data_IF_362053958158
#
_entry.id   IF_362053958158
#
_cell.length_a   1.000
_cell.length_b   1.000
_cell.length_c   1.000
_cell.angle_alpha   90.00
_cell.angle_beta   90.00
_cell.angle_gamma   90.00
#
_symmetry.space_group_name_H-M   'P 1'
#
loop_
_entity.id
_entity.type
_entity.pdbx_description
1 polymer ?
#
# COMPACT_ATOMS: atom_id res chain seq x y z
N UNK A 1 -76.51 17.10 -15.27
CA UNK A 1 -75.51 17.73 -15.79
C UNK A 1 -74.77 16.40 -15.15
N UNK A 2 -73.83 15.77 -16.23
CA UNK A 2 -72.09 15.59 -16.35
C UNK A 2 -71.83 15.11 -15.42
N UNK A 3 -71.36 13.47 -14.89
CA UNK A 3 -70.25 13.09 -15.84
C UNK A 3 -68.70 13.32 -15.12
N UNK A 4 -68.03 12.52 -14.22
CA UNK A 4 -67.03 12.11 -14.31
C UNK A 4 -65.28 12.52 -14.11
N UNK A 5 -64.65 12.28 -13.27
CA UNK A 5 -63.44 11.13 -13.54
C UNK A 5 -62.54 10.79 -12.48
N UNK A 6 -63.09 9.49 -11.46
CA UNK A 6 -61.95 8.61 -11.32
C UNK A 6 -60.83 8.73 -10.83
N UNK A 7 -60.72 8.26 -9.40
CA UNK A 7 -60.03 6.81 -9.32
C UNK A 7 -58.61 6.11 -9.88
N UNK A 8 -57.45 5.76 -9.14
CA UNK A 8 -56.46 4.72 -9.04
C UNK A 8 -55.49 4.33 -10.21
N UNK A 9 -54.37 4.02 -10.24
CA UNK A 9 -53.85 3.11 -10.23
C UNK A 9 -53.39 2.17 -9.00
N UNK A 10 -53.84 1.26 -8.44
CA UNK A 10 -53.39 0.31 -7.65
C UNK A 10 -51.84 -0.19 -8.12
N UNK A 11 -50.94 -0.26 -7.17
CA UNK A 11 -51.14 -2.05 -6.98
C UNK A 11 -50.21 -1.88 -5.29
N UNK A 12 -51.07 -2.73 -4.54
CA UNK A 12 -50.62 -3.62 -2.93
C UNK A 12 -49.94 -4.70 -3.21
N UNK A 13 -48.87 -5.41 -3.07
CA UNK A 13 -48.49 -6.21 -3.01
C UNK A 13 -47.78 -7.06 -1.10
N UNK A 14 -48.38 -7.20 -0.70
CA UNK A 14 -48.18 -7.94 0.59
C UNK A 14 -47.60 -9.07 1.08
N UNK A 15 -46.92 -8.94 2.72
CA UNK A 15 -46.82 -10.29 3.10
C UNK A 15 -44.67 -10.68 3.73
N UNK A 16 -44.55 -10.37 4.43
CA UNK A 16 -44.68 -11.33 6.23
C UNK A 16 -42.57 -11.33 5.80
N UNK A 17 -42.37 -11.61 6.85
CA UNK A 17 -42.33 -11.38 8.64
C UNK A 17 -40.82 -11.33 9.41
N UNK A 18 -41.44 -10.79 10.92
CA UNK A 18 -40.52 -10.49 12.01
C UNK A 18 -39.54 -9.75 12.01
N UNK A 19 -39.93 -8.47 12.72
CA UNK A 19 -39.36 -7.20 13.69
C UNK A 19 -38.84 -8.32 15.19
N UNK A 20 -37.83 -7.94 15.65
CA UNK A 20 -37.48 -8.65 16.58
C UNK A 20 -37.00 -7.35 17.59
N UNK A 21 -38.41 -6.64 18.18
CA UNK A 21 -38.35 -5.86 19.18
C UNK A 21 -37.77 -6.34 20.38
N UNK A 22 -36.52 -5.63 21.08
CA UNK A 22 -36.33 -6.03 22.57
C UNK A 22 -37.43 -5.18 22.92
N UNK A 23 -37.99 -6.13 23.93
CA UNK A 23 -38.68 -5.96 25.04
C UNK A 23 -38.13 -6.04 26.27
N UNK A 24 -37.05 -5.03 26.96
CA UNK A 24 -36.84 -5.37 28.39
C UNK A 24 -37.80 -5.00 29.19
N UNK A 25 -38.53 -6.30 29.75
CA UNK A 25 -39.23 -5.87 31.28
C UNK A 25 -38.69 -6.07 32.28
N UNK A 26 -38.40 -5.39 33.06
CA UNK A 26 -37.80 -5.46 33.84
C UNK A 26 -38.73 -6.08 35.34
N UNK A 27 -38.75 -6.89 35.70
CA UNK A 27 -39.63 -7.84 36.58
C UNK A 27 -39.19 -7.52 38.18
N UNK A 28 -39.96 -6.97 38.80
CA UNK A 28 -39.59 -5.70 40.26
C UNK A 28 -40.42 -6.44 41.46
N UNK A 29 -40.05 -8.28 41.18
CA UNK A 29 -40.46 -8.66 42.68
C UNK A 29 -38.92 -9.92 42.23
N UNK A 30 -38.47 -9.24 43.40
CA UNK A 30 -37.22 -9.81 44.71
C UNK A 30 -36.47 -8.93 45.07
N UNK A 31 -37.24 -7.76 45.79
CA UNK A 31 -35.87 -7.23 47.30
C UNK A 31 -36.05 -8.07 47.99
N UNK A 32 -34.83 -8.34 48.65
CA UNK A 32 -35.19 -9.31 49.77
C UNK A 32 -33.72 -8.91 49.94
N UNK A 33 -33.18 -7.99 51.33
CA UNK A 33 -32.24 -7.97 51.74
C UNK A 33 -32.30 -9.13 52.76
N UNK A 34 -30.78 -9.95 52.88
CA UNK A 34 -30.60 -10.42 53.87
C UNK A 34 -28.70 -10.57 53.53
N UNK A 35 -28.38 -9.89 55.11
CA UNK A 35 -26.74 -10.14 55.48
C UNK A 35 -26.55 -11.39 55.76
N UNK A 36 -25.59 -11.97 55.65
CA UNK A 36 -24.37 -13.04 56.44
C UNK A 36 -24.14 -14.09 55.15
N UNK A 37 -22.24 -13.72 55.92
CA UNK A 37 -21.10 -14.83 55.44
C UNK A 37 -21.19 -15.48 54.10
N UNK A 38 -19.98 -15.55 53.77
CA UNK A 38 -19.03 -16.42 53.44
C UNK A 38 -19.68 -18.12 52.74
N UNK A 39 -19.57 -17.57 51.11
CA UNK A 39 -18.94 -19.27 50.64
C UNK A 39 -18.47 -18.89 49.01
N UNK A 40 -17.33 -19.24 48.87
CA UNK A 40 -17.20 -19.24 47.11
C UNK A 40 -18.11 -19.61 46.02
N UNK A 41 -17.95 -18.67 45.40
CA UNK A 41 -19.20 -19.06 44.34
C UNK A 41 -17.46 -19.10 43.13
N UNK A 42 -17.34 -19.99 43.00
CA UNK A 42 -16.66 -20.58 41.07
C UNK A 42 -17.64 -19.98 39.91
N UNK A 43 -17.21 -18.93 39.01
CA UNK A 43 -17.82 -18.46 37.92
C UNK A 43 -17.13 -19.38 37.17
N UNK A 44 -18.17 -20.29 36.62
CA UNK A 44 -17.45 -21.00 35.48
C UNK A 44 -17.57 -19.68 33.60
N UNK A 45 -16.66 -20.58 33.22
CA UNK A 45 -16.44 -18.94 32.04
C UNK A 45 -17.68 -19.29 31.28
N UNK A 46 -18.11 -18.46 31.15
CA UNK A 46 -19.34 -18.16 30.25
C UNK A 46 -18.65 -18.35 28.85
N UNK A 47 -19.36 -19.93 28.18
CA UNK A 47 -19.12 -19.80 26.69
C UNK A 47 -19.41 -18.78 25.97
N UNK A 48 -17.71 -18.41 25.33
CA UNK A 48 -18.67 -17.36 24.30
C UNK A 48 -18.95 -17.99 23.51
N UNK A 49 -20.12 -17.23 23.00
CA UNK A 49 -20.96 -17.96 21.52
C UNK A 49 -19.83 -17.26 20.51
N UNK A 50 -18.93 -17.64 19.88
CA UNK A 50 -18.59 -17.67 18.73
C UNK A 50 -19.86 -16.80 18.00
N UNK A 51 -19.52 -15.63 17.82
CA UNK A 51 -20.43 -14.87 16.39
C UNK A 51 -19.98 -15.33 15.37
N UNK A 52 -20.47 -16.45 14.61
CA UNK A 52 -20.22 -16.46 13.25
C UNK A 52 -19.47 -15.71 12.42
N UNK A 53 -18.42 -15.83 11.95
CA UNK A 53 -17.69 -14.39 11.69
C UNK A 53 -18.01 -14.74 10.19
N UNK A 54 -18.72 -13.80 9.75
CA UNK A 54 -19.12 -13.47 7.88
C UNK A 54 -17.83 -13.97 6.99
N UNK A 55 -18.00 -14.98 6.08
CA UNK A 55 -16.52 -14.97 5.58
C UNK A 55 -16.35 -13.45 4.99
N UNK A 56 -14.84 -13.43 4.86
CA UNK A 56 -14.25 -12.68 4.54
C UNK A 56 -14.61 -12.55 2.84
N UNK A 57 -15.11 -11.63 2.25
CA UNK A 57 -15.44 -11.52 0.70
C UNK A 57 -14.37 -10.96 0.23
N UNK A 58 -13.45 -11.63 -0.60
CA UNK A 58 -12.69 -11.08 -1.93
C UNK A 58 -13.27 -10.15 -2.69
N UNK A 59 -13.02 -9.16 -2.83
CA UNK A 59 -13.19 -8.41 -3.72
C UNK A 59 -13.22 -8.39 -5.60
N UNK A 60 -13.77 -7.80 -6.35
CA UNK A 60 -13.63 -8.12 -7.48
C UNK A 60 -12.26 -7.91 -8.12
N UNK A 61 -11.72 -7.88 -9.03
CA UNK A 61 -10.47 -7.38 -9.81
C UNK A 61 -9.03 -8.32 -10.16
N UNK A 62 -8.20 -8.05 -10.69
CA UNK A 62 -7.00 -8.86 -10.29
C UNK A 62 -5.51 -9.14 -9.74
N UNK A 63 -5.24 -10.07 -9.50
CA UNK A 63 -5.10 -10.90 -8.00
C UNK A 63 -3.95 -11.39 -8.60
N UNK A 64 -2.20 -11.24 -7.98
CA UNK A 64 -1.64 -12.67 -8.05
C UNK A 64 -2.06 -13.24 -7.14
N UNK A 65 -1.72 -14.78 -7.63
CA UNK A 65 -2.10 -16.15 -6.56
C UNK A 65 -0.65 -16.66 -6.11
N UNK A 66 -0.34 -16.74 -4.75
CA UNK A 66 1.04 -16.34 -4.22
C UNK A 66 0.96 -17.79 -2.89
N UNK A 67 1.80 -18.78 -3.63
CA UNK A 67 1.98 -19.86 -2.50
C UNK A 67 3.17 -19.76 -1.28
N UNK A 68 2.35 -19.29 -0.41
CA UNK A 68 3.22 -18.84 1.09
C UNK A 68 4.74 -19.83 1.59
N UNK A 69 4.23 -21.29 0.82
CA UNK A 69 5.33 -21.94 1.51
C UNK A 69 6.52 -21.81 0.28
N UNK A 70 6.14 -21.77 -0.96
CA UNK A 70 7.37 -21.79 -2.08
C UNK A 70 7.46 -20.63 -2.83
N UNK A 71 7.03 -19.58 -1.68
CA UNK A 71 7.48 -17.60 -2.62
C UNK A 71 7.16 -18.01 -3.68
N UNK A 72 6.12 -18.58 -4.76
CA UNK A 72 6.37 -18.37 -6.20
C UNK A 72 5.10 -18.05 -6.38
N UNK A 73 4.32 -17.68 -7.50
CA UNK A 73 3.11 -16.99 -7.73
C UNK A 73 2.73 -18.31 -9.01
N UNK A 74 1.20 -18.49 -8.98
CA UNK A 74 0.67 -19.11 -9.88
C UNK A 74 0.31 -18.38 -11.15
N UNK A 75 0.92 -19.47 -12.25
CA UNK A 75 1.08 -18.65 -13.64
C UNK A 75 0.45 -19.69 -14.60
N UNK A 76 0.04 -19.72 -16.01
CA UNK A 76 0.03 -20.77 -16.98
C UNK A 76 1.22 -21.04 -17.49
N UNK A 77 1.20 -22.48 -17.96
CA UNK A 77 2.83 -22.67 -18.08
C UNK A 77 3.14 -22.09 -19.27
N UNK A 78 4.27 -20.65 -19.28
CA UNK A 78 4.83 -20.58 -20.86
C UNK A 78 5.39 -20.94 -20.95
N UNK A 79 6.25 -22.20 -20.70
CA UNK A 79 7.20 -22.67 -21.57
C UNK A 79 7.59 -23.27 -22.89
N UNK A 80 6.27 -22.98 -23.58
CA UNK A 80 5.58 -24.38 -24.46
C UNK A 80 5.67 -23.32 -25.54
N UNK A 81 6.06 -24.27 -26.62
CA UNK A 81 6.54 -24.33 -27.97
C UNK A 81 5.26 -23.83 -28.93
N UNK A 82 5.52 -22.45 -29.98
CA UNK A 82 3.85 -22.26 -30.61
C UNK A 82 2.76 -21.51 -29.43
N UNK A 83 2.98 -21.08 -28.20
CA UNK A 83 2.05 -20.38 -27.31
C UNK A 83 0.81 -21.19 -27.27
N UNK A 84 1.09 -22.17 -27.07
CA UNK A 84 0.35 -23.54 -26.23
C UNK A 84 -0.81 -23.33 -24.86
N UNK A 85 0.51 -22.15 -24.36
CA UNK A 85 -0.11 -21.34 -22.72
C UNK A 85 -1.42 -20.47 -23.33
N UNK A 86 -1.90 -20.17 -24.33
CA UNK A 86 -2.93 -19.39 -24.95
C UNK A 86 -4.26 -20.20 -25.22
N UNK A 87 -3.94 -21.66 -25.16
CA UNK A 87 -4.44 -22.88 -25.69
C UNK A 87 -5.44 -23.55 -24.64
N UNK A 88 -6.69 -23.83 -24.86
CA UNK A 88 -7.24 -24.70 -23.63
C UNK A 88 -6.81 -25.80 -23.50
N UNK A 89 -6.66 -26.52 -22.17
CA UNK A 89 -5.70 -27.52 -21.24
C UNK A 89 -4.55 -27.17 -20.92
N UNK A 90 -3.65 -26.05 -21.43
CA UNK A 90 -2.97 -25.17 -20.61
C UNK A 90 -2.64 -25.63 -19.30
N UNK A 91 -1.37 -26.27 -18.77
CA UNK A 91 -1.20 -26.07 -17.48
C UNK A 91 -0.98 -25.17 -16.15
N UNK A 92 -1.54 -25.24 -15.45
CA UNK A 92 -0.67 -24.04 -14.24
C UNK A 92 0.45 -24.61 -13.59
N UNK A 93 1.15 -23.78 -13.22
CA UNK A 93 2.66 -24.14 -12.42
C UNK A 93 2.81 -22.88 -11.63
N UNK A 94 3.85 -23.00 -10.75
CA UNK A 94 4.94 -22.00 -9.90
C UNK A 94 5.82 -21.45 -10.69
N UNK A 95 6.10 -19.90 -10.64
CA UNK A 95 7.48 -19.40 -10.77
C UNK A 95 7.71 -17.94 -9.72
N UNK A 96 8.57 -17.68 -9.74
CA UNK A 96 8.99 -16.21 -9.57
C UNK A 96 8.13 -15.29 -10.12
N UNK A 97 8.12 -13.77 -9.33
CA UNK A 97 7.00 -12.64 -10.60
C UNK A 97 7.50 -12.32 -11.27
N UNK A 98 7.00 -12.40 -12.64
CA UNK A 98 8.03 -11.59 -13.79
C UNK A 98 7.31 -10.51 -14.22
N UNK A 99 6.51 -9.74 -13.67
CA UNK A 99 5.64 -9.26 -14.40
C UNK A 99 4.66 -9.04 -15.35
N UNK A 100 4.16 -10.56 -15.86
CA UNK A 100 3.42 -10.26 -16.74
C UNK A 100 2.20 -10.83 -16.92
N UNK A 101 1.60 -10.87 -17.58
CA UNK A 101 -0.06 -11.36 -17.82
C UNK A 101 -0.07 -12.67 -17.22
N UNK A 102 0.98 -13.50 -17.86
CA UNK A 102 0.25 -15.09 -17.50
C UNK A 102 0.35 -15.42 -16.01
N UNK A 103 0.67 -14.72 -14.94
CA UNK A 103 0.48 -14.78 -13.58
C UNK A 103 -0.51 -13.77 -13.30
N UNK A 104 -1.35 -13.09 -13.44
CA UNK A 104 -2.49 -12.35 -13.45
C UNK A 104 -3.85 -12.91 -13.75
N UNK A 105 -4.20 -12.88 -12.77
CA UNK A 105 -5.73 -13.64 -12.61
C UNK A 105 -6.86 -12.72 -12.27
N UNK A 106 -7.80 -12.34 -13.11
CA UNK A 106 -9.04 -11.93 -12.79
C UNK A 106 -10.05 -12.71 -11.86
N UNK A 107 -10.72 -12.06 -10.41
CA UNK A 107 -11.28 -12.50 -9.89
C UNK A 107 -12.73 -11.77 -10.33
N UNK A 108 -13.64 -12.90 -10.26
CA UNK A 108 -15.59 -12.56 -9.87
C UNK A 108 -16.11 -13.51 -9.37
N UNK A 109 -16.18 -12.64 -8.21
CA UNK A 109 -17.36 -13.36 -6.92
C UNK A 109 -18.44 -13.73 -7.63
N UNK A 110 -19.11 -15.10 -7.57
CA UNK A 110 -20.09 -15.33 -7.81
C UNK A 110 -21.44 -15.47 -7.07
N UNK A 111 -21.32 -15.92 -5.79
CA UNK A 111 -21.88 -16.24 -4.73
C UNK A 111 -21.55 -16.62 -3.52
N UNK A 112 -21.56 -16.04 -2.18
CA UNK A 112 -21.53 -16.58 -0.99
C UNK A 112 -19.88 -16.50 -1.16
N UNK A 113 -18.99 -17.54 -1.28
CA UNK A 113 -17.34 -17.11 -1.56
C UNK A 113 -16.64 -17.99 -2.20
N UNK A 114 -17.85 -18.23 -3.80
CA UNK A 114 -17.82 -19.07 -4.90
C UNK A 114 -17.04 -17.73 -5.52
N UNK A 115 -16.06 -18.02 -6.67
CA UNK A 115 -15.59 -17.44 -7.55
C UNK A 115 -15.60 -17.89 -9.06
N UNK A 116 -15.37 -17.02 -9.71
CA UNK A 116 -14.98 -17.41 -11.37
C UNK A 116 -13.15 -16.86 -11.45
N UNK A 117 -12.07 -17.70 -11.91
CA UNK A 117 -10.77 -16.80 -11.50
C UNK A 117 -10.61 -17.05 -13.07
N UNK A 118 -10.40 -15.91 -13.79
CA UNK A 118 -10.09 -15.93 -15.36
C UNK A 118 -8.50 -15.25 -15.67
N UNK A 119 -7.58 -16.32 -16.28
CA UNK A 119 -6.35 -15.69 -16.73
C UNK A 119 -6.30 -14.61 -17.39
N UNK A 120 -5.81 -12.86 -17.40
CA UNK A 120 -5.72 -12.08 -17.86
C UNK A 120 -4.81 -11.90 -19.18
N UNK A 121 -3.93 -12.86 -19.65
CA UNK A 121 -3.31 -13.07 -20.54
C UNK A 121 -4.23 -13.82 -21.87
N UNK A 122 -4.73 -15.58 -21.45
CA UNK A 122 -5.85 -16.11 -22.15
C UNK A 122 -7.43 -16.10 -22.16
N UNK A 123 -7.38 -15.02 -20.92
CA UNK A 123 -9.07 -14.67 -21.12
C UNK A 123 -10.32 -16.01 -20.60
N UNK A 124 -9.55 -17.21 -20.33
CA UNK A 124 -9.44 -18.57 -20.15
C UNK A 124 -9.75 -18.84 -18.39
N UNK A 125 -10.76 -19.51 -18.12
CA UNK A 125 -10.95 -19.99 -16.79
C UNK A 125 -10.25 -20.91 -16.27
N UNK A 126 -9.60 -20.72 -15.11
CA UNK A 126 -8.61 -21.66 -14.42
C UNK A 126 -9.64 -23.13 -13.75
N UNK A 127 -9.52 -24.17 -14.23
CA UNK A 127 -10.74 -24.86 -14.35
C UNK A 127 -9.77 -26.19 -13.84
N UNK A 128 -10.75 -27.53 -13.61
CA UNK A 128 -10.45 -29.08 -13.48
C UNK A 128 -10.56 -29.98 -14.65
N UNK A 129 -9.58 -30.31 -15.48
CA UNK A 129 -9.73 -31.17 -16.89
C UNK A 129 -11.27 -31.68 -16.48
N UNK A 130 -11.84 -31.94 -17.45
CA UNK A 130 -13.27 -32.43 -17.72
C UNK A 130 -12.91 -34.32 -17.62
N UNK A 131 -13.73 -34.93 -16.82
CA UNK A 131 -14.02 -36.19 -16.69
C UNK A 131 -12.47 -36.83 -15.48
N UNK A 132 -12.21 -35.49 -15.20
CA UNK A 132 -11.30 -35.70 -14.15
C UNK A 132 -11.40 -35.14 -12.74
N UNK A 133 -13.27 -35.14 -12.58
CA UNK A 133 -13.06 -34.04 -11.11
C UNK A 133 -13.09 -34.96 -10.06
N UNK A 134 -12.70 -36.15 -10.10
CA UNK A 134 -12.81 -37.04 -8.59
C UNK A 134 -11.47 -37.67 -8.49
N UNK A 135 -10.58 -37.13 -9.60
CA UNK A 135 -9.49 -37.89 -9.66
C UNK A 135 -7.94 -37.01 -8.81
N UNK A 136 -7.39 -38.30 -8.43
CA UNK A 136 -6.37 -37.26 -7.55
C UNK A 136 -4.90 -36.85 -7.99
N UNK A 137 -4.17 -35.64 -7.78
CA UNK A 137 -2.89 -35.60 -8.55
C UNK A 137 -2.82 -35.02 -10.12
N UNK A 138 -4.08 -34.25 -10.16
CA UNK A 138 -4.42 -34.09 -11.43
C UNK A 138 -4.23 -32.35 -11.87
N UNK A 139 -3.16 -31.87 -12.95
CA UNK A 139 -2.93 -30.81 -13.11
C UNK A 139 -4.31 -30.15 -13.37
N UNK A 140 -4.42 -28.77 -12.92
CA UNK A 140 -4.75 -27.51 -12.70
C UNK A 140 -4.65 -26.82 -14.35
N UNK A 141 -5.93 -26.40 -15.57
CA UNK A 141 -5.46 -25.74 -16.62
C UNK A 141 -6.12 -24.72 -16.50
N UNK A 142 -6.45 -24.04 -17.94
CA UNK A 142 -7.16 -23.31 -18.46
C UNK A 142 -7.79 -23.05 -19.53
N UNK A 143 -9.06 -22.88 -19.59
CA UNK A 143 -9.74 -23.18 -20.86
C UNK A 143 -11.44 -22.37 -21.39
N UNK A 144 -11.77 -22.16 -22.15
CA UNK A 144 -13.37 -21.13 -22.21
C UNK A 144 -14.23 -21.26 -21.22
N UNK A 145 -14.36 -20.24 -20.60
CA UNK A 145 -15.77 -20.22 -19.63
C UNK A 145 -16.90 -20.26 -19.63
N UNK A 146 -17.83 -21.87 -19.54
CA UNK A 146 -18.53 -22.02 -20.08
C UNK A 146 -19.78 -22.12 -18.91
N UNK A 147 -19.17 -21.53 -17.39
CA UNK A 147 -20.23 -21.13 -16.47
C UNK A 147 -20.51 -22.74 -15.53
N UNK A 148 -19.72 -23.86 -15.93
CA UNK A 148 -19.65 -24.90 -15.39
C UNK A 148 -18.62 -25.36 -13.98
N UNK A 149 -19.27 -26.12 -12.99
CA UNK A 149 -18.84 -26.33 -11.68
C UNK A 149 -17.51 -26.52 -11.75
N UNK A 150 -16.62 -27.25 -12.94
CA UNK A 150 -14.95 -27.60 -12.61
C UNK A 150 -14.20 -26.38 -13.09
N UNK A 151 -15.35 -24.65 -13.07
CA UNK A 151 -14.60 -23.73 -13.42
C UNK A 151 -14.85 -22.26 -12.52
N UNK A 152 -15.51 -23.27 -11.43
CA UNK A 152 -16.00 -22.54 -9.95
C UNK A 152 -15.26 -22.97 -8.87
N UNK A 153 -14.95 -21.60 -7.93
CA UNK A 153 -13.60 -21.94 -6.75
C UNK A 153 -14.37 -21.37 -5.89
N UNK A 154 -14.75 -22.44 -4.68
CA UNK A 154 -14.92 -22.05 -3.37
C UNK A 154 -13.66 -21.11 -2.34
N UNK A 155 -13.39 -20.17 -1.77
CA UNK A 155 -12.34 -19.58 -1.40
C UNK A 155 -12.33 -19.39 0.59
N UNK A 156 -11.88 -20.01 1.24
CA UNK A 156 -11.74 -19.89 2.76
C UNK A 156 -10.18 -19.65 2.92
N UNK A 157 -10.49 -18.33 4.08
CA UNK A 157 -9.59 -17.91 5.02
C UNK A 157 -9.33 -18.82 6.05
N UNK A 158 -8.09 -19.12 6.10
CA UNK A 158 -7.78 -19.87 7.16
C UNK A 158 -7.08 -19.14 8.35
N UNK A 159 -6.01 -18.28 7.99
CA UNK A 159 -5.22 -17.41 8.81
C UNK A 159 -5.64 -16.11 7.90
N UNK A 160 -4.87 -14.89 8.81
CA UNK A 160 -5.14 -13.42 7.60
C UNK A 160 -4.45 -13.30 6.79
N UNK A 161 -5.44 -13.20 5.86
CA UNK A 161 -4.60 -12.94 4.57
C UNK A 161 -4.45 -14.33 3.73
N UNK A 162 -4.81 -15.74 4.69
CA UNK A 162 -3.91 -17.02 3.73
C UNK A 162 -5.54 -17.62 3.91
N UNK A 163 -5.20 -18.10 2.44
CA UNK A 163 -6.59 -19.21 2.11
C UNK A 163 -6.55 -20.50 1.26
N UNK A 164 -7.42 -21.35 1.55
CA UNK A 164 -7.84 -22.73 0.70
C UNK A 164 -8.63 -22.48 -0.24
N UNK A 165 -8.20 -22.82 -1.59
CA UNK A 165 -8.88 -22.56 -2.66
C UNK A 165 -9.39 -24.35 -3.33
N UNK A 166 -10.80 -24.24 -2.96
CA UNK A 166 -11.65 -25.58 -3.76
C UNK A 166 -12.37 -25.41 -4.21
N UNK A 167 -11.97 -26.73 -5.53
CA UNK A 167 -12.85 -26.43 -6.69
C UNK A 167 -14.46 -26.81 -6.17
N UNK A 168 -15.60 -26.51 -7.10
CA UNK A 168 -17.06 -26.82 -7.07
C UNK A 168 -17.13 -28.29 -7.19
N UNK A 169 -16.64 -28.50 -8.45
CA UNK A 169 -16.76 -29.49 -8.85
C UNK A 169 -16.65 -31.75 -8.49
N UNK A 170 -15.95 -31.38 -7.28
CA UNK A 170 -15.38 -32.61 -6.91
C UNK A 170 -15.94 -32.68 -4.89
N UNK A 171 -16.98 -32.36 -4.77
CA UNK A 171 -17.58 -32.08 -3.39
C UNK A 171 -18.29 -33.07 -3.27
N UNK A 172 -18.00 -34.14 -2.55
CA UNK A 172 -18.96 -34.73 -1.39
C UNK A 172 -18.89 -34.62 0.15
N UNK A 173 -20.14 -35.08 0.71
CA UNK A 173 -20.17 -34.78 1.90
C UNK A 173 -19.22 -35.35 3.39
N UNK A 174 -18.38 -36.20 2.58
CA UNK A 174 -17.40 -36.74 3.33
C UNK A 174 -15.83 -36.62 2.62
N UNK A 175 -15.41 -35.74 1.58
CA UNK A 175 -14.33 -35.06 0.85
C UNK A 175 -14.25 -33.96 0.58
N UNK A 176 -13.46 -33.38 1.02
CA UNK A 176 -13.38 -31.59 0.21
C UNK A 176 -12.38 -32.14 -0.65
N UNK A 177 -11.93 -31.41 -1.63
CA UNK A 177 -10.68 -31.16 -2.70
C UNK A 177 -9.99 -29.76 -2.47
N UNK A 178 -8.83 -30.05 -2.88
CA UNK A 178 -8.13 -28.67 -2.49
C UNK A 178 -7.47 -28.13 -4.20
N UNK A 179 -6.95 -26.74 -4.61
CA UNK A 179 -5.79 -26.14 -5.20
C UNK A 179 -4.53 -26.87 -4.82
N UNK A 180 -3.42 -27.58 -4.85
CA UNK A 180 -2.09 -27.63 -4.05
C UNK A 180 -1.40 -27.48 -5.38
N UNK A 181 -0.12 -26.66 -4.83
CA UNK A 181 1.31 -27.35 -5.75
C UNK A 181 1.39 -28.84 -5.62
N UNK A 182 2.36 -29.16 -6.34
CA UNK A 182 2.98 -30.56 -6.19
C UNK A 182 3.71 -31.01 -5.29
N UNK A 183 3.93 -32.17 -4.86
CA UNK A 183 4.54 -32.39 -3.75
C UNK A 183 6.16 -32.52 -4.12
N UNK A 184 6.32 -32.79 -5.38
CA UNK A 184 7.69 -33.32 -5.67
C UNK A 184 7.68 -32.32 -7.41
N UNK A 185 9.07 -31.86 -7.49
CA UNK A 185 9.79 -31.29 -8.58
C UNK A 185 10.17 -29.83 -7.77
N UNK A 186 11.26 -29.57 -8.55
CA UNK A 186 11.71 -27.87 -8.73
C UNK A 186 10.45 -27.18 -8.27
N UNK A 187 11.15 -25.97 -7.47
CA UNK A 187 10.24 -24.96 -7.14
C UNK A 187 9.64 -24.13 -8.42
N UNK A 188 10.32 -24.14 -9.55
CA UNK A 188 10.31 -22.91 -10.48
C UNK A 188 9.90 -24.15 -11.39
N UNK A 189 8.64 -24.00 -12.34
CA UNK A 189 8.16 -24.68 -12.90
C UNK A 189 7.18 -25.94 -12.60
N UNK A 190 6.85 -25.40 -10.90
CA UNK A 190 6.45 -26.55 -10.39
C UNK A 190 4.50 -26.37 -10.78
N UNK A 191 4.12 -27.32 -11.11
CA UNK A 191 2.79 -27.74 -11.12
C UNK A 191 1.88 -27.67 -10.71
N UNK A 192 0.74 -27.20 -10.33
CA UNK A 192 -0.60 -27.20 -9.92
C UNK A 192 -1.58 -27.63 -9.98
N UNK A 193 -1.89 -29.05 -8.98
CA UNK A 193 -2.76 -29.63 -9.15
C UNK A 193 -3.93 -29.71 -7.96
N UNK A 194 -5.33 -30.86 -8.17
CA UNK A 194 -5.94 -31.20 -7.05
C UNK A 194 -5.68 -32.07 -6.47
N UNK A 195 -5.92 -31.87 -5.41
CA UNK A 195 -5.66 -33.53 -4.22
C UNK A 195 -6.90 -33.13 -3.81
N UNK A 196 -7.19 -34.33 -3.06
CA UNK A 196 -8.25 -34.75 -1.70
C UNK A 196 -7.59 -33.67 -0.51
N UNK A 197 -8.09 -32.96 0.14
CA UNK A 197 -7.63 -32.28 1.17
C UNK A 197 -7.25 -33.19 2.31
N UNK A 198 -6.28 -33.13 2.70
CA UNK A 198 -5.40 -33.27 3.75
C UNK A 198 -5.19 -32.58 5.25
N UNK A 199 -6.05 -32.86 5.97
CA UNK A 199 -4.66 -31.22 7.08
C UNK A 199 -3.60 -31.86 7.98
N UNK A 200 -2.42 -31.56 6.41
CA UNK A 200 -1.06 -31.40 6.59
C UNK A 200 -0.49 -30.17 6.87
N UNK A 201 0.65 -29.88 7.62
CA UNK A 201 1.01 -28.72 7.59
C UNK A 201 2.21 -28.82 6.28
N UNK A 202 2.58 -29.09 5.35
CA UNK A 202 3.22 -28.56 4.61
C UNK A 202 3.08 -27.29 3.72
N UNK A 203 2.09 -26.99 3.74
CA UNK A 203 1.64 -25.25 3.29
C UNK A 203 1.62 -25.27 2.11
N UNK A 204 1.65 -26.12 0.87
CA UNK A 204 1.53 -26.52 -0.81
C UNK A 204 0.31 -26.21 -0.73
N UNK A 205 -0.79 -26.33 -0.10
CA UNK A 205 -2.29 -25.76 -0.29
C UNK A 205 -2.73 -24.33 0.37
N UNK A 206 -1.74 -23.88 1.00
CA UNK A 206 -1.91 -22.58 1.47
C UNK A 206 -1.56 -21.39 0.48
N UNK A 207 -2.26 -20.64 0.30
CA UNK A 207 -2.48 -19.46 -0.94
C UNK A 207 -2.55 -17.96 -0.25
N UNK A 208 -1.83 -16.93 -0.51
CA UNK A 208 -1.72 -15.51 -0.21
C UNK A 208 -2.80 -15.15 -1.66
N UNK A 209 -3.44 -14.14 -1.53
CA UNK A 209 -4.01 -13.23 -2.98
C UNK A 209 -3.64 -11.94 -2.46
N UNK A 210 -3.01 -11.47 -3.70
CA UNK A 210 -2.07 -10.19 -3.46
C UNK A 210 -3.36 -9.20 -4.62
N UNK A 211 -4.32 -8.55 -4.23
CA UNK A 211 -4.40 -7.65 -5.22
C UNK A 211 -3.76 -6.56 -6.29
N UNK A 212 -4.30 -6.49 -6.94
CA UNK A 212 -3.27 -5.60 -8.14
C UNK A 212 -3.72 -4.36 -8.22
N UNK A 213 -3.46 -3.39 -7.03
CA UNK A 213 -4.77 -2.04 -7.16
C UNK A 213 -4.19 -1.26 -8.48
N UNK A 214 -5.39 -0.32 -8.94
CA UNK A 214 -5.05 -0.27 -10.24
C UNK A 214 -3.96 1.02 -10.14
N UNK A 215 -3.06 1.58 -11.29
CA UNK A 215 -2.48 2.29 -11.72
C UNK A 215 -3.14 3.65 -12.69
N UNK A 216 -2.70 4.45 -12.73
CA UNK A 216 -2.99 5.70 -13.67
C UNK A 216 -2.06 5.64 -15.04
N UNK A 217 -1.27 4.72 -14.95
CA UNK A 217 -0.07 4.89 -15.97
C UNK A 217 0.84 6.17 -15.65
N UNK A 218 1.14 6.99 -15.20
CA UNK A 218 2.11 7.90 -14.40
C UNK A 218 2.77 7.55 -13.20
N UNK A 219 2.84 6.29 -12.80
CA UNK A 219 3.40 6.27 -11.58
C UNK A 219 4.78 6.27 -11.99
N UNK A 220 5.98 6.79 -10.85
CA UNK A 220 7.16 7.35 -10.77
C UNK A 220 7.58 5.59 -10.70
N UNK A 221 8.73 6.08 -11.67
CA UNK A 221 9.61 4.09 -11.95
C UNK A 221 10.25 4.17 -10.73
N UNK A 222 10.51 2.58 -10.82
CA UNK A 222 11.16 1.94 -9.34
C UNK A 222 12.72 1.89 -9.93
N UNK A 223 13.19 3.04 -9.60
CA UNK A 223 14.72 2.56 -10.46
C UNK A 223 15.67 3.15 -8.63
N UNK A 224 15.69 1.89 -7.68
CA UNK A 224 16.68 1.71 -6.53
C UNK A 224 17.57 1.82 -6.67
N UNK A 225 18.46 1.97 -7.85
CA UNK A 225 19.33 2.28 -8.38
C UNK A 225 20.18 3.56 -7.83
N UNK A 226 19.09 4.16 -8.45
CA UNK A 226 19.33 5.48 -8.34
C UNK A 226 19.25 6.24 -6.96
N UNK A 227 18.26 5.68 -6.06
CA UNK A 227 18.30 6.03 -4.58
C UNK A 227 19.10 5.91 -3.70
N UNK A 228 19.73 4.68 -4.05
CA UNK A 228 20.68 4.01 -3.06
C UNK A 228 22.18 4.44 -3.65
N UNK A 229 22.20 5.02 -4.40
CA UNK A 229 23.57 5.74 -4.24
C UNK A 229 23.95 6.79 -3.27
N UNK A 230 25.30 6.88 -2.78
CA UNK A 230 25.72 8.09 -2.03
C UNK A 230 25.77 9.63 -2.65
N UNK A 231 25.19 10.18 -2.51
CA UNK A 231 24.88 10.42 -0.70
C UNK A 231 23.32 10.50 -0.80
N UNK A 232 22.62 10.06 -1.85
CA UNK A 232 20.77 10.20 -1.57
C UNK A 232 20.67 9.12 -0.72
N UNK A 233 21.36 7.59 -0.26
CA UNK A 233 20.96 6.89 0.17
C UNK A 233 21.08 7.87 1.83
N UNK A 234 22.00 8.32 2.22
CA UNK A 234 21.81 8.40 3.41
C UNK A 234 21.47 9.71 3.85
N UNK A 235 21.13 10.42 3.03
CA UNK A 235 19.69 11.77 2.96
C UNK A 235 18.64 11.50 2.75
N UNK A 236 17.87 10.74 2.37
CA UNK A 236 16.84 10.77 2.19
C UNK A 236 15.79 9.76 2.77
N UNK A 237 14.85 10.05 2.64
CA UNK A 237 13.86 8.55 3.91
C UNK A 237 12.21 8.04 3.26
N UNK A 238 11.76 7.84 3.40
CA UNK A 238 10.14 7.25 3.34
C UNK A 238 9.48 7.85 2.33
N UNK A 239 9.28 9.40 3.30
CA UNK A 239 8.76 10.70 2.01
C UNK A 239 9.36 11.38 1.41
N UNK A 240 11.28 11.53 1.28
CA UNK A 240 11.76 12.01 -0.18
C UNK A 240 11.39 10.79 -1.09
N UNK A 241 11.26 9.64 -0.88
CA UNK A 241 11.36 8.61 -2.04
C UNK A 241 10.03 8.30 -2.16
N UNK A 242 8.71 8.29 -1.04
CA UNK A 242 7.09 8.57 -1.91
C UNK A 242 6.88 9.53 -2.29
N UNK A 243 7.75 10.69 -2.25
CA UNK A 243 7.11 12.19 -3.22
C UNK A 243 7.76 12.79 -4.01
N UNK A 244 9.23 11.51 -4.67
CA UNK A 244 9.65 11.63 -5.54
C UNK A 244 10.56 12.76 -5.61
N UNK A 245 11.61 13.14 -4.60
CA UNK A 245 12.23 14.37 -5.00
C UNK A 245 13.83 13.49 -3.56
N UNK A 246 15.07 14.06 -3.96
CA UNK A 246 16.36 13.48 -3.95
C UNK A 246 17.05 15.15 -2.73
N UNK A 247 16.74 16.20 -2.85
CA UNK A 247 16.91 17.56 -2.06
C UNK A 247 17.87 17.15 -1.24
N UNK A 248 18.63 17.07 -0.59
CA UNK A 248 19.13 17.52 0.61
C UNK A 248 19.97 18.06 0.61
N UNK A 249 20.58 19.24 1.53
CA UNK A 249 21.07 20.31 1.84
C UNK A 249 22.16 20.37 2.78
N UNK A 250 23.77 19.55 2.59
CA UNK A 250 24.84 19.29 3.46
C UNK A 250 25.88 20.57 3.24
N UNK A 251 25.82 21.29 4.52
CA UNK A 251 26.62 22.04 4.38
C UNK A 251 28.02 21.60 5.46
N UNK A 252 28.91 20.81 4.81
CA UNK A 252 30.49 20.96 5.51
C UNK A 252 30.51 22.30 5.68
N UNK A 253 30.78 23.21 6.70
CA UNK A 253 31.61 24.01 7.18
C UNK A 253 31.54 24.67 8.63
N UNK A 254 32.56 25.00 9.18
CA UNK A 254 32.73 24.74 10.87
C UNK A 254 31.83 26.15 11.55
N UNK A 255 30.65 27.30 10.91
CA UNK A 255 29.83 27.83 11.13
C UNK A 255 28.46 27.56 11.78
N UNK A 256 27.82 26.58 12.62
CA UNK A 256 27.20 26.03 13.65
C UNK A 256 26.04 26.68 13.54
N UNK A 257 25.05 27.42 12.06
CA UNK A 257 23.84 27.94 12.14
C UNK A 257 23.13 28.40 11.45
N UNK A 258 23.42 27.67 10.01
CA UNK A 258 22.47 27.60 8.84
C UNK A 258 22.39 26.23 8.43
N UNK A 259 23.03 24.92 8.92
CA UNK A 259 23.26 23.45 8.76
C UNK A 259 21.81 22.90 9.47
N UNK A 260 21.39 23.70 10.71
CA UNK A 260 19.91 23.26 10.84
C UNK A 260 18.74 23.17 10.29
N UNK A 261 18.81 24.00 8.67
CA UNK A 261 17.80 24.69 8.39
C UNK A 261 17.51 23.35 7.41
N UNK A 262 18.38 22.92 6.94
CA UNK A 262 18.05 21.89 5.36
C UNK A 262 18.68 20.68 5.55
N UNK A 263 18.85 19.82 6.68
CA UNK A 263 18.66 18.95 7.25
C UNK A 263 16.62 18.05 6.98
N UNK A 264 16.56 19.64 6.78
CA UNK A 264 14.63 19.23 7.12
C UNK A 264 13.87 18.56 6.08
N UNK A 265 14.80 18.90 5.02
CA UNK A 265 13.46 18.54 3.59
C UNK A 265 13.42 17.01 3.59
N UNK A 266 13.57 16.46 4.54
CA UNK A 266 13.23 15.06 4.29
C UNK A 266 12.18 14.37 5.10
N UNK A 267 11.87 15.63 6.19
CA UNK A 267 10.37 15.53 6.98
C UNK A 267 9.06 16.08 6.74
N UNK A 268 7.72 15.29 6.64
CA UNK A 268 6.89 16.38 6.39
C UNK A 268 6.99 17.51 7.39
N UNK A 269 6.39 18.99 6.41
CA UNK A 269 6.23 20.07 6.92
C UNK A 269 7.22 20.92 6.48
N UNK A 270 8.91 20.56 6.19
CA UNK A 270 10.20 21.06 6.16
C UNK A 270 9.91 21.91 5.02
N UNK A 271 9.10 21.00 3.63
CA UNK A 271 8.94 22.12 2.70
C UNK A 271 8.32 23.12 2.52
N UNK A 272 7.48 23.62 3.44
CA UNK A 272 6.59 24.90 3.82
C UNK A 272 7.39 25.78 4.35
N UNK A 273 8.33 25.18 5.20
CA UNK A 273 8.97 26.24 6.42
C UNK A 273 10.50 26.54 5.56
N UNK A 274 11.14 25.71 4.71
CA UNK A 274 12.15 26.15 3.95
C UNK A 274 11.43 27.61 3.15
N UNK A 275 10.45 27.50 2.14
CA UNK A 275 9.65 28.60 1.57
C UNK A 275 9.47 29.23 2.07
N UNK A 276 9.94 29.83 3.87
CA UNK A 276 9.28 30.78 4.76
C UNK A 276 7.67 30.76 4.56
N UNK A 277 6.85 30.10 4.70
CA UNK A 277 5.38 30.52 3.84
C UNK A 277 5.35 30.50 5.59
N UNK A 278 5.16 29.16 6.57
CA UNK A 278 4.98 29.14 8.42
C UNK A 278 6.09 28.29 8.59
N UNK A 279 5.99 28.59 9.94
CA UNK A 279 6.98 27.65 10.72
C UNK A 279 6.81 26.53 11.37
N UNK A 280 7.53 25.25 10.40
CA UNK A 280 7.48 24.10 10.79
C UNK A 280 6.91 23.44 11.67
N UNK A 281 5.63 22.61 12.25
CA UNK A 281 5.46 21.95 13.07
C UNK A 281 6.13 20.58 13.90
N UNK A 282 6.68 20.37 14.49
CA UNK A 282 7.43 19.15 15.00
C UNK A 282 6.56 18.09 15.05
N UNK A 283 6.37 16.86 14.25
CA UNK A 283 5.27 15.94 14.36
C UNK A 283 5.23 15.48 16.15
N UNK A 284 6.90 15.93 16.38
CA UNK A 284 7.42 14.55 17.71
C UNK A 284 6.89 15.68 18.98
N UNK A 285 6.61 17.05 18.91
CA UNK A 285 6.59 17.70 20.02
C UNK A 285 5.65 17.45 21.14
N UNK A 286 4.47 16.76 20.70
CA UNK A 286 3.55 16.08 21.55
C UNK A 286 2.70 14.82 21.52
N UNK A 287 4.29 13.74 20.85
CA UNK A 287 4.06 12.48 20.80
C UNK A 287 3.56 12.55 19.17
N UNK A 288 4.02 11.56 18.12
CA UNK A 288 3.70 11.52 16.76
C UNK A 288 2.34 10.95 16.83
N UNK A 289 1.56 11.68 15.89
CA UNK A 289 -0.10 11.64 15.45
C UNK A 289 -0.12 11.68 13.62
N UNK A 290 -0.60 10.65 13.52
CA UNK A 290 -1.30 10.35 12.20
C UNK A 290 -2.09 11.97 11.61
N UNK A 291 -2.76 12.51 12.12
CA UNK A 291 -3.16 13.97 11.68
C UNK A 291 -2.50 14.97 11.41
N UNK A 292 -1.26 15.25 12.48
CA UNK A 292 -0.19 16.00 12.15
C UNK A 292 0.97 15.71 11.11
N UNK A 293 1.15 14.59 11.06
CA UNK A 293 2.37 14.53 10.06
C UNK A 293 1.31 14.45 8.30
N UNK A 294 -0.15 14.35 8.35
CA UNK A 294 -1.09 14.98 7.78
C UNK A 294 -1.18 16.48 7.15
N UNK A 295 -1.44 17.01 8.25
CA UNK A 295 -1.33 18.28 8.39
C UNK A 295 0.15 19.40 7.68
N UNK A 296 1.24 18.44 7.96
CA UNK A 296 2.41 19.02 7.82
C UNK A 296 2.54 18.79 6.03
N UNK A 297 2.23 17.44 5.73
CA UNK A 297 2.03 17.14 4.06
C UNK A 297 1.50 17.99 3.26
N UNK A 298 0.25 18.46 4.07
CA UNK A 298 -0.84 19.58 3.17
C UNK A 298 -0.38 20.80 3.38
N UNK A 299 0.67 21.33 4.07
CA UNK A 299 1.60 22.61 4.59
C UNK A 299 2.71 22.49 3.17
N UNK A 300 3.09 21.24 3.13
CA UNK A 300 4.34 21.05 1.98
C UNK A 300 3.74 21.20 0.63
N UNK A 301 2.49 20.77 0.48
CA UNK A 301 1.70 20.55 -0.64
C UNK A 301 1.03 21.98 -1.07
N UNK A 302 0.71 22.64 -0.48
CA UNK A 302 -0.01 24.03 -0.30
C UNK A 302 1.75 25.13 -0.99
N UNK A 303 2.90 24.80 -0.51
CA UNK A 303 4.08 25.38 -0.49
C UNK A 303 4.88 25.04 -1.93
N UNK A 304 4.75 24.31 -2.40
CA UNK A 304 5.33 23.34 -3.39
C UNK A 304 4.66 23.31 -4.47
N UNK A 305 3.21 23.65 -4.77
CA UNK A 305 2.39 23.11 -5.63
C UNK A 305 1.87 21.93 -6.21
N UNK A 306 1.85 20.82 -4.91
CA UNK A 306 1.99 19.20 -5.58
C UNK A 306 0.93 19.26 -4.94
N UNK A 307 -0.32 17.96 -5.68
CA UNK A 307 -1.25 17.44 -5.18
C UNK A 307 -1.53 16.78 -4.19
N UNK A 308 -2.10 16.52 -2.95
CA UNK A 308 -2.29 15.46 -2.04
C UNK A 308 -3.52 15.64 -1.86
N UNK A 309 -4.06 14.49 -2.43
CA UNK A 309 -5.42 13.94 -1.64
C UNK A 309 -5.96 12.63 -1.31
N UNK A 310 -6.63 12.30 -0.45
CA UNK A 310 -7.08 11.43 0.48
C UNK A 310 -7.93 10.86 -0.85
N UNK A 311 -7.81 8.88 -1.40
CA UNK A 311 -8.33 8.29 -2.02
C UNK A 311 -8.86 6.86 -1.68
N UNK A 312 -10.07 6.16 -1.81
CA UNK A 312 -10.10 5.11 -1.34
C UNK A 312 -8.93 4.19 -2.30
N UNK A 313 -8.28 2.76 -1.42
CA UNK A 313 -6.94 2.10 -2.17
C UNK A 313 -7.27 1.40 -3.61
N UNK A 314 -8.65 1.71 -3.68
CA UNK A 314 -9.15 0.92 -4.69
C UNK A 314 -9.31 1.81 -6.27
N UNK A 315 -9.03 2.86 -5.69
CA UNK A 315 -9.48 4.47 -6.63
C UNK A 315 -8.49 4.03 -7.67
N UNK A 316 -8.27 4.77 -9.11
CA UNK A 316 -7.73 5.12 -9.91
C UNK A 316 -7.42 6.55 -9.68
N UNK A 317 -5.58 6.91 -9.51
CA UNK A 317 -5.17 8.40 -9.85
C UNK A 317 -5.44 9.07 -11.11
N UNK A 318 -5.56 10.41 -11.66
CA UNK A 318 -6.00 11.02 -12.38
C UNK A 318 -4.23 11.11 -13.28
N UNK A 319 -4.36 11.36 -14.77
CA UNK A 319 -2.93 11.17 -15.49
C UNK A 319 -2.07 11.98 -14.66
N UNK A 320 -0.86 12.23 -14.61
CA UNK A 320 -0.02 12.83 -14.14
C UNK A 320 0.09 12.75 -12.57
N UNK A 321 -0.93 11.87 -12.05
CA UNK A 321 -1.16 11.45 -10.68
C UNK A 321 -0.29 9.58 -10.19
N UNK A 322 0.29 9.44 -8.94
CA UNK A 322 0.19 8.32 -8.68
C UNK A 322 -0.28 8.28 -7.16
N UNK A 323 -0.24 6.53 -6.44
CA UNK A 323 -0.64 6.67 -5.35
C UNK A 323 0.58 6.52 -4.26
N UNK A 324 0.17 6.99 -3.02
CA UNK A 324 1.17 6.67 -2.17
C UNK A 324 0.08 6.10 -0.87
N UNK A 325 1.01 5.51 -0.05
CA UNK A 325 0.01 4.70 1.02
C UNK A 325 1.39 5.45 2.28
N UNK A 326 0.48 6.06 2.97
CA UNK A 326 0.96 6.22 4.83
C UNK A 326 0.91 5.19 5.65
N UNK A 327 1.56 4.80 6.24
CA UNK A 327 2.17 4.24 7.82
C UNK A 327 1.91 5.01 9.09
N UNK A 328 1.41 4.35 9.80
CA UNK A 328 2.01 4.94 11.33
C UNK A 328 2.71 3.73 12.05
N UNK A 329 3.65 3.37 12.67
CA UNK A 329 4.08 2.57 13.89
C UNK A 329 2.97 2.80 14.88
N UNK A 330 2.24 1.21 15.37
CA UNK A 330 1.06 0.70 15.69
C UNK A 330 1.78 1.26 17.48
N UNK A 331 2.63 1.70 18.18
CA UNK A 331 2.94 2.46 19.14
C UNK A 331 3.18 3.90 18.81
N UNK A 332 2.69 4.37 17.78
CA UNK A 332 3.01 5.89 17.90
C UNK A 332 4.84 6.62 17.69
N UNK A 333 5.90 5.41 17.10
CA UNK A 333 6.86 5.84 17.51
C UNK A 333 7.37 6.54 16.33
N UNK A 334 6.87 5.78 15.32
CA UNK A 334 7.63 6.45 13.78
C UNK A 334 6.05 6.80 12.91
N UNK A 335 6.38 7.04 11.51
CA UNK A 335 5.92 7.16 10.51
C UNK A 335 6.58 6.41 9.25
N UNK A 336 5.71 6.39 7.99
CA UNK A 336 5.93 5.53 7.21
C UNK A 336 5.14 5.69 5.61
N UNK A 337 6.08 5.51 4.85
CA UNK A 337 5.13 5.88 3.43
C UNK A 337 5.89 4.75 2.32
N UNK A 338 4.80 4.42 1.51
CA UNK A 338 5.10 3.71 0.45
C UNK A 338 4.69 4.29 -0.55
N UNK A 339 5.23 3.70 -1.80
CA UNK A 339 5.00 4.38 -3.40
C UNK A 339 4.44 3.40 -4.51
N UNK A 340 3.09 3.25 -5.11
CA UNK A 340 3.23 2.30 -5.94
C UNK A 340 3.99 3.04 -7.37
N UNK A 341 4.23 1.46 -7.75
CA UNK A 341 5.04 1.50 -8.89
C UNK A 341 4.32 0.81 -10.76
N UNK A 342 5.04 1.58 -11.39
CA UNK A 342 4.22 1.00 -12.87
C UNK A 342 3.87 -0.30 -13.10
N UNK A 343 4.14 -1.49 -12.66
CA UNK A 343 3.89 -2.77 -12.83
C UNK A 343 2.62 -3.36 -11.94
N UNK A 344 2.31 -1.91 -10.82
CA UNK A 344 1.13 -2.46 -9.97
C UNK A 344 1.90 -3.04 -8.71
N UNK A 345 3.22 -3.37 -8.17
CA UNK A 345 3.50 -3.31 -7.53
C UNK A 345 4.33 -1.97 -6.62
N UNK A 346 4.45 -2.24 -5.40
CA UNK A 346 4.70 -1.04 -4.05
C UNK A 346 5.86 -1.27 -3.81
N UNK A 347 6.86 0.03 -3.35
CA UNK A 347 7.92 0.08 -2.90
C UNK A 347 8.09 1.07 -1.79
N UNK A 348 9.09 0.88 -0.81
CA UNK A 348 9.50 1.86 0.19
C UNK A 348 11.12 2.36 0.14
N UNK A 349 11.18 3.12 1.70
CA UNK A 349 12.64 3.39 1.55
C UNK A 349 12.11 3.37 3.29
N UNK A 350 13.93 2.30 4.18
CA UNK A 350 13.57 2.66 5.80
C UNK A 350 14.28 3.45 6.41
N UNK A 351 14.15 4.74 6.14
CA UNK A 351 15.30 6.00 7.23
C UNK A 351 16.45 6.22 6.16
N UNK A 352 17.74 5.87 6.27
CA UNK A 352 18.89 5.60 6.03
C UNK A 352 19.06 4.21 5.33
N UNK A 353 18.37 3.21 4.97
CA UNK A 353 18.33 1.76 4.55
C UNK A 353 17.83 1.86 2.90
N UNK A 354 18.50 0.62 2.16
CA UNK A 354 18.09 1.11 0.66
C UNK A 354 16.59 0.83 0.28
N UNK A 355 16.08 1.43 -0.26
CA UNK A 355 15.03 1.42 -1.15
C UNK A 355 14.65 -0.09 -1.64
N UNK A 356 13.69 -0.58 -1.36
CA UNK A 356 13.41 -1.46 -1.97
C UNK A 356 11.83 -2.28 -2.28
N UNK A 357 11.04 -2.55 -3.06
CA UNK A 357 10.24 -3.19 -3.29
C UNK A 357 9.56 -4.19 -2.35
N UNK A 358 9.96 -5.11 -1.61
CA UNK A 358 10.21 -6.32 -0.24
C UNK A 358 9.69 -5.92 0.99
N UNK A 359 8.23 -6.46 1.47
CA UNK A 359 8.10 -6.33 2.93
C UNK A 359 9.05 -7.24 3.68
N UNK A 360 8.38 -7.17 4.77
CA UNK A 360 9.45 -7.59 5.96
C UNK A 360 9.45 -8.38 6.17
N UNK A 361 9.28 -9.86 5.61
CA UNK A 361 9.19 -11.08 5.21
C UNK A 361 10.32 -11.22 4.02
N UNK A 362 10.48 -10.24 3.10
CA UNK A 362 11.29 -10.21 1.57
C UNK A 362 10.68 -11.05 0.74
N UNK A 363 9.07 -10.89 0.88
CA UNK A 363 8.15 -10.71 0.35
C UNK A 363 7.94 -9.62 -1.18
N UNK A 364 7.50 -9.24 -2.51
CA UNK A 364 7.28 -8.53 -3.32
C UNK A 364 5.73 -7.81 -2.67
N UNK A 365 5.89 -6.39 -2.28
CA UNK A 365 4.49 -5.48 -2.05
C UNK A 365 3.51 -5.35 -3.44
N UNK A 366 2.75 -5.58 -2.98
CA UNK A 366 1.20 -5.30 -4.01
C UNK A 366 0.31 -4.62 -3.49
N UNK A 367 0.10 -4.47 -1.79
CA UNK A 367 -0.80 -4.03 -1.49
C UNK A 367 -0.37 -3.67 0.07
N UNK A 368 0.20 -2.34 0.58
CA UNK A 368 0.81 -1.99 1.59
C UNK A 368 0.08 -2.61 2.90
N UNK A 369 -1.57 -2.45 2.80
CA UNK A 369 -1.57 -2.68 4.08
C UNK A 369 -1.73 -4.50 3.91
N UNK A 370 -1.90 -4.98 3.33
CA UNK A 370 -1.87 -7.27 3.83
C UNK A 370 -0.77 -7.17 3.52
N UNK A 371 1.12 -6.26 3.25
CA UNK A 371 2.43 -7.11 3.59
C UNK A 371 2.30 -7.13 5.10
N UNK A 372 3.74 -7.99 5.34
CA UNK A 372 4.46 -8.04 6.03
C UNK A 372 5.32 -6.53 6.62
N UNK A 373 4.72 -5.78 7.56
CA UNK A 373 5.25 -5.06 8.08
C UNK A 373 6.25 -4.66 9.40
N UNK A 374 6.15 -5.74 10.47
CA UNK A 374 6.62 -6.34 11.48
C UNK A 374 8.27 -6.09 11.63
N UNK A 375 9.11 -5.45 11.05
CA UNK A 375 10.04 -5.12 11.15
C UNK A 375 11.18 -5.30 12.60
N UNK A 376 11.71 -6.38 12.87
CA UNK A 376 12.41 -6.52 14.43
C UNK A 376 13.77 -5.72 14.17
N UNK A 377 14.08 -4.77 15.69
CA UNK A 377 14.94 -4.24 15.92
C UNK A 377 16.60 -4.93 15.87
N UNK A 378 17.36 -4.79 15.11
CA UNK A 378 18.58 -5.45 15.11
C UNK A 378 19.00 -5.35 16.55
N UNK A 379 19.72 -6.18 16.70
CA UNK A 379 20.91 -6.73 18.03
C UNK A 379 22.33 -5.87 17.47
N UNK A 380 22.72 -5.01 17.53
CA UNK A 380 24.32 -3.95 17.77
C UNK A 380 24.60 -4.10 19.09
N UNK A 381 25.90 -4.27 19.08
CA UNK A 381 26.71 -4.10 20.56
C UNK A 381 26.00 -4.82 21.86
N UNK A 382 25.13 -5.68 21.72
CA UNK A 382 24.54 -6.34 22.31
C UNK A 382 22.87 -5.23 22.90
N UNK A 383 22.84 -4.19 22.30
CA UNK A 383 21.74 -3.42 22.26
C UNK A 383 20.52 -3.60 21.33
N UNK A 384 19.08 -4.31 21.46
CA UNK A 384 17.99 -4.58 20.92
C UNK A 384 17.63 -2.91 19.99
N UNK A 385 17.64 -3.11 18.42
CA UNK A 385 17.27 -1.83 18.18
C UNK A 385 15.69 -1.60 18.64
N UNK A 386 14.90 -0.51 18.23
CA UNK A 386 13.68 -0.79 18.01
C UNK A 386 13.25 -1.35 17.01
N UNK A 387 12.21 -2.28 17.39
CA UNK A 387 10.93 -2.89 16.52
C UNK A 387 9.99 -1.75 15.95
N UNK A 388 9.58 -2.13 14.78
CA UNK A 388 8.43 -1.19 14.16
C UNK A 388 7.25 -2.15 14.07
N UNK A 389 6.46 -1.90 13.55
CA UNK A 389 5.13 -2.49 13.38
C UNK A 389 4.19 -1.04 13.03
N UNK A 390 3.93 -1.28 11.64
CA UNK A 390 2.99 -0.72 10.78
C UNK A 390 2.12 -0.91 10.78
N UNK A 391 0.79 -0.06 10.75
CA UNK A 391 -0.56 -0.03 10.42
C UNK A 391 -0.62 0.80 9.32
N UNK A 392 -1.52 0.50 7.95
CA UNK A 392 -1.95 1.66 7.04
C UNK A 392 -2.86 2.40 7.65
N UNK A 393 -2.73 3.81 7.75
CA UNK A 393 -3.69 4.63 7.88
C UNK A 393 -4.19 5.06 6.87
N UNK A 394 -3.62 5.48 5.57
CA UNK A 394 -4.89 6.10 4.46
C UNK A 394 -3.85 5.72 2.98
N UNK A 395 -4.79 6.00 1.99
CA UNK A 395 -4.14 5.94 0.68
C UNK A 395 -4.47 7.81 0.14
N UNK A 396 -3.27 7.73 -0.88
CA UNK A 396 -3.44 9.19 -1.41
C UNK A 396 -3.09 9.37 -2.66
N UNK A 397 -3.28 10.23 -3.46
CA UNK A 397 -2.80 10.46 -4.65
C UNK A 397 -1.91 12.00 -5.18
N UNK A 398 -1.02 11.84 -5.16
CA UNK A 398 0.22 12.63 -5.58
C UNK A 398 0.66 12.55 -6.94
N UNK A 399 0.98 14.16 -6.94
CA UNK A 399 1.63 14.39 -8.06
C UNK A 399 3.17 14.63 -7.66
N UNK A 400 4.29 14.33 -8.54
CA UNK A 400 6.04 13.81 -8.44
C UNK A 400 5.96 15.45 -8.37
N UNK A 401 7.33 15.45 -7.11
CA UNK A 401 7.67 16.56 -6.74
C UNK A 401 9.06 16.38 -7.75
N UNK A 402 9.93 15.62 -8.39
CA UNK A 402 10.93 15.70 -9.13
C UNK A 402 11.91 16.64 -9.26
N UNK A 403 12.17 16.86 -7.84
CA UNK A 403 13.37 17.42 -7.17
C UNK A 403 14.71 16.74 -7.00
N UNK A 404 15.57 16.68 -7.89
CA UNK A 404 16.65 16.02 -7.99
C UNK A 404 17.68 16.89 -8.11
N UNK A 405 19.34 16.13 -8.07
CA UNK A 405 20.66 16.80 -8.05
C UNK A 405 20.59 16.58 -9.83
N UNK A 406 21.70 17.42 -10.06
CA UNK A 406 22.07 17.16 -11.97
C UNK A 406 23.37 16.39 -11.77
N UNK A 407 24.01 16.34 -12.62
CA UNK A 407 25.35 15.55 -12.77
C UNK A 407 26.72 17.05 -12.23
N UNK A 408 25.92 17.76 -12.36
CA UNK A 408 26.87 19.03 -11.47
C UNK A 408 26.81 19.03 -10.13
N UNK A 409 26.12 18.42 -9.10
CA UNK A 409 25.53 18.73 -7.68
C UNK A 409 24.55 19.93 -7.58
N UNK A 410 24.16 20.57 -8.73
CA UNK A 410 22.66 21.31 -8.86
C UNK A 410 21.57 21.15 -8.51
N UNK A 411 20.50 21.16 -7.81
CA UNK A 411 19.48 21.18 -7.59
C UNK A 411 18.66 21.59 -8.81
N UNK A 412 17.63 20.31 -10.09
CA UNK A 412 17.11 20.86 -10.28
C UNK A 412 15.36 20.86 -9.83
N UNK A 413 15.18 22.05 -9.83
CA UNK A 413 12.94 22.07 -9.74
C UNK A 413 12.81 21.65 -11.23
N UNK A 414 12.47 20.15 -11.32
CA UNK A 414 11.34 20.40 -12.76
C UNK A 414 10.09 20.07 -12.03
N UNK A 415 9.36 21.40 -11.85
CA UNK A 415 8.05 21.70 -11.28
C UNK A 415 6.86 21.30 -12.75
N UNK A 416 6.98 20.20 -13.72
CA UNK A 416 7.02 19.49 -14.54
C UNK A 416 5.21 20.25 -15.23
N UNK A 417 5.28 21.60 -15.40
CA UNK A 417 4.19 22.26 -15.83
C UNK A 417 4.84 22.61 -17.38
N UNK A 418 4.33 21.97 -18.55
CA UNK A 418 4.55 22.53 -19.77
C UNK A 418 3.81 24.07 -20.40
N UNK A 419 2.91 24.76 -19.83
CA UNK A 419 2.40 25.59 -19.95
C UNK A 419 1.93 26.88 -19.11
N UNK A 420 2.94 26.91 -18.63
CA UNK A 420 2.13 28.65 -17.89
C UNK A 420 3.66 29.69 -17.82
N UNK A 421 3.30 30.92 -18.36
CA UNK A 421 3.93 31.99 -17.88
C UNK A 421 5.04 31.81 -16.55
N UNK A 422 6.26 31.98 -16.86
CA UNK A 422 7.15 31.98 -15.58
C UNK A 422 6.18 32.47 -14.56
N UNK A 423 5.99 31.98 -13.20
CA UNK A 423 5.70 32.27 -12.22
C UNK A 423 6.79 34.10 -12.12
N UNK A 424 6.50 34.92 -11.75
CA UNK A 424 7.59 36.02 -11.39
C UNK A 424 7.85 35.56 -10.10
N UNK A 425 8.65 34.74 -9.95
CA UNK A 425 9.61 34.81 -8.72
C UNK A 425 10.62 35.92 -8.90
N UNK A 426 10.28 36.56 -7.41
CA UNK A 426 10.85 37.72 -6.99
C UNK A 426 12.60 37.73 -7.65
N UNK A 427 12.80 38.72 -8.07
CA UNK A 427 14.68 38.58 -8.63
C UNK A 427 15.82 38.58 -7.58
N UNK A 428 15.23 38.65 -6.50
CA UNK A 428 16.08 38.49 -5.52
C UNK A 428 16.67 37.08 -5.03
N UNK A 429 15.91 36.08 -5.19
CA UNK A 429 16.50 34.35 -5.27
C UNK A 429 17.40 34.26 -5.69
N UNK A 430 17.75 34.73 -7.29
CA UNK A 430 18.48 34.69 -7.92
C UNK A 430 20.03 35.29 -8.43
N UNK A 431 19.74 36.38 -7.16
CA UNK A 431 21.03 37.19 -6.75
C UNK A 431 21.75 36.35 -5.93
N UNK A 432 21.27 35.36 -5.15
CA UNK A 432 21.67 34.93 -3.59
C UNK A 432 22.49 33.74 -4.50
N UNK A 433 22.07 33.48 -5.33
CA UNK A 433 22.67 31.83 -5.85
C UNK A 433 24.31 32.70 -6.89
N UNK A 434 23.98 33.60 -7.65
CA UNK A 434 25.32 34.18 -8.56
C UNK A 434 26.44 34.85 -7.39
N UNK A 435 25.96 35.05 -6.23
CA UNK A 435 26.94 36.09 -5.29
C UNK A 435 27.72 34.73 -4.75
N UNK A 436 27.49 33.92 -4.48
CA UNK A 436 28.39 32.44 -3.66
C UNK A 436 29.26 31.73 -4.97
N UNK A 437 28.43 31.98 -6.72
CA UNK A 437 29.50 31.42 -7.67
C UNK A 437 30.51 31.87 -8.05
N UNK A 438 30.63 33.11 -7.21
CA UNK A 438 32.04 34.09 -7.63
C UNK A 438 32.88 33.88 -6.03
N UNK A 439 32.88 32.57 -5.13
CA UNK A 439 33.56 32.79 -4.40
C UNK A 439 33.48 30.83 -3.85
N UNK A 440 34.19 30.74 -5.17
CA UNK A 440 35.31 29.60 -5.00
C UNK A 440 35.34 29.49 -6.61
N UNK A 441 37.13 29.79 -6.98
CA UNK A 441 38.59 29.53 -6.78
C UNK A 441 39.37 30.75 -7.45
N UNK A 442 40.08 31.56 -6.76
CA UNK A 442 41.49 31.34 -6.95
C UNK A 442 42.36 32.14 -6.16
N UNK A 443 43.01 31.30 -5.26
CA UNK A 443 44.73 32.19 -4.97
C UNK A 443 44.98 32.98 -3.90
N UNK A 444 45.84 32.96 -2.49
CA UNK A 444 46.24 33.52 -1.52
C UNK A 444 46.57 35.13 -1.94
N UNK A 445 45.57 36.15 -0.84
CA UNK A 445 46.58 37.10 -0.37
C UNK A 445 45.46 37.31 1.33
N UNK A 446 46.47 37.94 2.05
CA UNK A 446 45.73 38.01 3.75
C UNK A 446 44.63 38.52 4.02
N UNK A 447 43.72 37.97 4.45
CA UNK A 447 42.41 38.63 5.03
C UNK A 447 42.84 39.95 6.14
N UNK A 448 41.46 40.75 5.53
CA UNK A 448 41.46 41.59 6.76
C UNK A 448 40.57 40.76 7.57
N UNK A 449 41.13 41.30 9.13
CA UNK A 449 40.05 40.99 9.84
C UNK A 449 38.79 42.32 9.88
N UNK A 450 37.67 41.76 9.50
CA UNK A 450 36.49 42.85 9.80
C UNK A 450 35.82 42.56 11.23
N UNK A 451 35.82 43.61 12.36
CA UNK A 451 35.10 43.81 13.11
C UNK A 451 33.41 43.91 13.24
N UNK A 452 32.35 43.19 14.18
CA UNK A 452 31.54 43.09 14.30
C UNK A 452 30.40 44.69 14.06
N UNK A 453 30.68 45.84 13.23
CA UNK A 453 29.77 46.99 13.16
C UNK A 453 29.06 47.39 12.18
N UNK A 454 28.73 46.40 11.43
CA UNK A 454 27.82 47.15 10.11
C UNK A 454 26.65 46.35 9.94
N UNK A 455 26.23 45.60 10.80
CA UNK A 455 24.72 45.10 10.50
C UNK A 455 23.49 46.03 11.09
N UNK A 456 23.77 47.02 10.44
CA UNK A 456 22.39 47.96 10.83
C UNK A 456 21.65 48.96 10.23
N UNK A 457 21.66 47.98 8.70
CA UNK A 457 20.76 48.66 7.58
C UNK A 457 20.10 47.55 6.69
N UNK A 458 18.87 47.59 7.20
CA UNK A 458 17.65 46.74 6.51
C UNK A 458 16.36 46.62 7.54
N UNK A 459 15.73 48.05 8.25
CA UNK A 459 15.06 47.97 8.20
C UNK A 459 14.14 49.45 8.13
N UNK A 460 13.71 49.46 6.87
CA UNK A 460 12.95 50.83 6.63
C UNK A 460 12.97 51.27 4.74
N UNK A 461 12.16 50.32 4.81
CA UNK A 461 11.16 51.25 3.37
C UNK A 461 9.77 50.52 3.11
N UNK A 462 8.98 51.09 3.80
CA UNK A 462 7.37 51.29 3.28
C UNK A 462 7.07 52.51 3.33
N UNK A 463 6.99 52.88 2.36
CA UNK A 463 5.97 54.13 1.85
C UNK A 463 6.14 54.47 0.04
N UNK A 464 4.95 54.35 -0.59
CA UNK A 464 4.30 55.13 -1.51
C UNK A 464 5.41 55.23 -2.81
N UNK A 465 4.46 54.50 -3.69
CA UNK A 465 4.45 55.32 -4.92
C UNK A 465 2.86 55.01 -5.74
N UNK A 466 1.96 56.12 -5.81
CA UNK A 466 1.07 56.53 -6.76
C UNK A 466 1.63 57.08 -8.04
N UNK A 467 1.15 56.50 -8.91
CA UNK A 467 0.34 57.17 -10.07
C UNK A 467 0.00 56.28 -11.39
#
# INVERSE_FOLDING_TARGET
MKKSIDLMSYIIMFIVLSLGIVSVTINKDTIKNNSGNDSSVEVEPSDDEQIPIKPKVIEDGKYLIFNSQLKNYLQVDDDDFLNQYLKDQAILELWPYSGEEHQIWEFTHLYSNVYKIISLNSRKALAIPKGSENKRGINLIQEEYIKIPRQHWQIKEVNENEYKIYPLSARTDDEDWVMKASRSGAIDGREVKQYRYTDDDNGLDLWKLFPILPTSGSEVEYEPEEWNKSPIIQNTNCYSYAFNFQAFYADSLESGVLIDKIMCTVDPGCLANFLEILPARSPYKDGLRAELVLENVLEDAEAAKFNFNEIDKYESTLEGEYKVAFAMDKDNRDYHWYRQNPDGSWSHKRGNKEVTNLDASGVLIFDPDIADKFYPGELIDGNQKRTYDYEIIGYYSVTPLNIFYDEEDTIIFDFGVSDFEEPDIPLIELKYYEFYRNFSLDHEEELPKLSYQNLTFLLEFNETINI
#
